data_IF_138213718057
#
_entry.id   IF_138213718057
#
_cell.length_a   1.000
_cell.length_b   1.000
_cell.length_c   1.000
_cell.angle_alpha   90.00
_cell.angle_beta   90.00
_cell.angle_gamma   90.00
#
_symmetry.space_group_name_H-M   'P 1'
#
loop_
_entity.id
_entity.type
_entity.pdbx_description
1 polymer ?
#
# COMPACT_ATOMS: atom_id res chain seq x y z
N UNK A 1 17.99 -2.14 -18.51
CA UNK A 1 17.64 -3.05 -17.58
C UNK A 1 16.60 -4.34 -18.09
N UNK A 2 16.37 -5.20 -18.06
CA UNK A 2 14.70 -6.03 -18.46
C UNK A 2 14.29 -6.46 -17.33
N UNK A 3 12.97 -6.54 -17.49
CA UNK A 3 12.15 -7.00 -16.12
C UNK A 3 12.76 -8.40 -15.55
N UNK A 4 13.65 -9.30 -16.69
CA UNK A 4 14.32 -10.31 -16.25
C UNK A 4 14.66 -10.05 -15.67
N UNK A 5 16.52 -9.22 -15.58
CA UNK A 5 17.72 -9.09 -14.14
C UNK A 5 16.51 -8.89 -12.88
N UNK A 6 15.30 -8.14 -12.75
CA UNK A 6 14.94 -7.70 -11.81
C UNK A 6 14.14 -9.01 -11.30
N UNK A 7 14.13 -9.95 -11.91
CA UNK A 7 13.55 -11.10 -11.53
C UNK A 7 14.52 -11.89 -11.17
N UNK A 8 15.58 -12.06 -11.74
CA UNK A 8 16.88 -12.63 -11.42
C UNK A 8 17.05 -12.70 -9.90
N UNK A 9 17.33 -11.40 -9.84
CA UNK A 9 17.50 -10.51 -8.61
C UNK A 9 16.61 -11.97 -7.27
N UNK A 10 15.66 -11.10 -7.33
CA UNK A 10 14.67 -12.13 -6.39
C UNK A 10 14.40 -13.23 -6.60
N UNK A 11 14.78 -14.34 -7.55
CA UNK A 11 14.42 -15.46 -7.54
C UNK A 11 16.31 -15.74 -6.85
N UNK A 12 16.75 -15.08 -7.17
CA UNK A 12 18.68 -14.86 -5.82
C UNK A 12 18.66 -14.97 -4.59
N UNK A 13 17.83 -14.14 -4.22
CA UNK A 13 17.64 -13.54 -3.01
C UNK A 13 17.07 -15.29 -2.19
N UNK A 14 18.30 -15.73 -1.23
CA UNK A 14 17.91 -16.75 -0.17
C UNK A 14 16.24 -16.30 0.87
N UNK A 15 15.90 -17.38 1.27
CA UNK A 15 14.84 -17.54 2.11
C UNK A 15 15.65 -17.50 3.45
N UNK A 16 16.01 -16.16 3.84
CA UNK A 16 16.35 -16.25 5.85
C UNK A 16 14.76 -16.98 6.46
N UNK A 17 15.94 -18.11 7.06
CA UNK A 17 14.16 -18.66 8.27
C UNK A 17 14.62 -17.42 9.52
N UNK A 18 13.54 -18.04 10.44
CA UNK A 18 13.29 -16.72 11.49
C UNK A 18 14.34 -16.82 12.09
N UNK A 19 15.29 -17.53 12.66
CA UNK A 19 16.45 -17.11 13.44
C UNK A 19 17.23 -16.31 12.63
N UNK A 20 17.56 -16.59 11.19
CA UNK A 20 18.59 -15.71 10.81
C UNK A 20 17.93 -14.26 10.07
N UNK A 21 16.25 -13.89 10.31
CA UNK A 21 16.00 -12.90 10.48
C UNK A 21 16.03 -11.81 11.57
N UNK A 22 16.12 -12.35 12.96
CA UNK A 22 16.22 -11.63 14.17
C UNK A 22 17.42 -11.32 14.36
N UNK A 23 18.22 -11.99 13.39
CA UNK A 23 20.23 -11.70 13.68
C UNK A 23 20.46 -10.36 12.57
N UNK A 24 19.71 -9.98 11.46
CA UNK A 24 19.34 -9.01 10.90
C UNK A 24 19.97 -7.40 11.27
N UNK A 25 20.78 -6.79 10.95
CA UNK A 25 21.01 -5.50 11.19
C UNK A 25 19.86 -4.39 11.00
N UNK A 26 19.34 -4.80 10.10
CA UNK A 26 17.95 -4.14 9.75
C UNK A 26 16.28 -4.68 10.14
N UNK A 27 16.42 -5.66 11.31
CA UNK A 27 15.61 -6.64 11.71
C UNK A 27 13.87 -5.20 12.30
N UNK A 28 14.25 -4.10 12.58
CA UNK A 28 13.55 -3.69 13.06
C UNK A 28 12.76 -2.44 11.86
N UNK A 29 13.90 -2.37 10.89
CA UNK A 29 13.62 -1.24 9.97
C UNK A 29 12.46 -2.62 8.98
N UNK A 30 12.73 -3.93 8.61
CA UNK A 30 11.87 -4.82 8.29
C UNK A 30 10.78 -4.51 8.74
N UNK A 31 10.51 -5.33 10.14
CA UNK A 31 9.66 -4.46 10.98
C UNK A 31 8.26 -3.87 10.68
N UNK A 32 9.03 -2.49 10.92
CA UNK A 32 8.14 -1.06 10.50
C UNK A 32 7.44 -1.24 9.26
N UNK A 33 8.87 -1.27 8.41
CA UNK A 33 7.93 -1.29 6.63
C UNK A 33 6.91 -2.66 6.79
N UNK A 34 6.96 -3.74 7.30
CA UNK A 34 6.16 -4.61 7.28
C UNK A 34 4.52 -4.19 8.02
N UNK A 35 4.89 -3.36 9.25
CA UNK A 35 4.01 -2.61 9.64
C UNK A 35 2.92 -1.72 8.94
N UNK A 36 4.02 -1.10 8.42
CA UNK A 36 3.72 0.27 7.47
C UNK A 36 2.91 -0.30 6.03
N UNK A 37 3.05 -1.41 5.79
CA UNK A 37 2.21 -2.17 4.72
C UNK A 37 0.88 -2.26 4.88
N UNK A 38 0.88 -3.69 6.49
CA UNK A 38 -0.39 -3.29 6.74
C UNK A 38 -1.35 -2.28 7.56
N UNK A 39 -0.75 -1.15 7.81
CA UNK A 39 -1.62 -0.08 8.33
C UNK A 39 -2.16 0.43 7.06
N UNK A 40 -1.55 0.53 5.55
CA UNK A 40 -1.87 0.81 4.52
C UNK A 40 -2.87 -0.04 4.07
N UNK A 41 -2.69 -1.00 4.02
CA UNK A 41 -4.34 -2.00 3.77
C UNK A 41 -5.25 -1.70 4.74
N UNK A 42 -4.83 -1.63 6.02
CA UNK A 42 -6.10 -1.14 7.28
C UNK A 42 -6.67 -0.03 6.87
N UNK A 43 -6.30 0.73 6.18
CA UNK A 43 -6.92 1.97 5.98
C UNK A 43 -7.86 1.75 4.85
N UNK A 44 -7.25 1.51 3.56
CA UNK A 44 -7.76 1.13 2.64
C UNK A 44 -9.01 0.19 2.52
N UNK A 45 -9.10 -0.91 3.52
CA UNK A 45 -10.47 -1.54 4.08
C UNK A 45 -11.15 -0.90 4.64
N UNK A 46 -10.74 -0.22 5.97
CA UNK A 46 -11.27 1.00 6.29
C UNK A 46 -12.46 1.87 5.22
N UNK A 47 -11.44 2.17 4.89
CA UNK A 47 -12.74 3.48 3.55
C UNK A 47 -13.87 2.49 2.22
N UNK A 48 -13.36 1.24 1.65
CA UNK A 48 -14.24 0.23 1.52
C UNK A 48 -14.83 -0.69 2.74
N UNK A 49 -14.79 -0.93 3.29
CA UNK A 49 -16.32 -1.03 4.57
C UNK A 49 -17.27 0.18 4.80
N UNK A 50 -16.82 0.96 4.98
CA UNK A 50 -18.03 2.75 5.23
C UNK A 50 -18.46 2.90 4.17
N UNK A 51 -18.29 2.58 3.18
CA UNK A 51 -18.81 2.71 1.80
C UNK A 51 -19.84 1.57 1.28
N UNK A 52 -19.23 0.11 1.63
CA UNK A 52 -20.12 -0.88 1.72
C UNK A 52 -21.54 -1.23 2.63
N UNK A 53 -22.72 -1.20 1.34
CA UNK A 53 -23.71 -1.61 1.76
C UNK A 53 -24.00 -2.42 2.50
N UNK A 54 -23.00 -3.54 2.34
CA UNK A 54 -23.54 -4.64 3.28
C UNK A 54 -22.00 -5.16 4.00
N UNK A 55 -22.57 -4.77 5.39
CA UNK A 55 -21.33 -5.26 6.55
C UNK A 55 -20.72 -6.49 6.46
N UNK A 56 -21.23 -7.41 5.70
CA UNK A 56 -20.24 -8.61 5.62
C UNK A 56 -19.46 -8.62 4.27
N UNK A 57 -19.03 -7.34 3.97
CA UNK A 57 -18.28 -7.06 2.85
C UNK A 57 -17.25 -7.52 2.87
N UNK A 58 -16.27 -8.52 1.65
CA UNK A 58 -15.24 -9.31 1.95
C UNK A 58 -14.63 -8.63 0.40
N UNK A 59 -13.53 -8.23 0.77
CA UNK A 59 -12.86 -7.28 -0.73
C UNK A 59 -12.31 -8.45 -2.18
N UNK A 60 -12.51 -8.50 -3.09
CA UNK A 60 -11.56 -9.04 -3.62
C UNK A 60 -10.19 -8.21 -4.11
N UNK A 61 -9.16 -8.67 -3.98
CA UNK A 61 -7.77 -7.96 -3.99
C UNK A 61 -7.28 -8.81 -5.23
N UNK A 62 -6.23 -7.44 -5.44
CA UNK A 62 -5.37 -8.06 -6.88
C UNK A 62 -3.53 -7.47 -5.93
N UNK A 63 -2.82 -8.42 -5.96
CA UNK A 63 -1.43 -8.05 -5.37
C UNK A 63 -0.60 -8.05 -6.71
N UNK A 64 -0.15 -6.95 -6.81
CA UNK A 64 0.72 -6.34 -8.37
C UNK A 64 2.14 -7.20 -7.41
N UNK A 65 3.01 -7.31 -8.55
CA UNK A 65 4.64 -7.58 -7.76
C UNK A 65 4.63 -8.73 -6.15
N UNK A 66 4.26 -9.67 -6.04
CA UNK A 66 3.43 -10.00 -4.96
C UNK A 66 4.75 -10.86 -4.52
N UNK A 67 6.04 -10.86 -4.76
CA UNK A 67 7.00 -11.45 -4.58
C UNK A 67 6.45 -12.71 -4.06
N UNK A 68 7.37 -13.20 -2.67
CA UNK A 68 7.17 -14.70 -2.22
C UNK A 68 5.92 -14.49 -1.31
N UNK A 69 4.72 -14.01 -1.68
CA UNK A 69 3.50 -13.76 -0.70
C UNK A 69 3.94 -13.29 0.59
N UNK A 70 4.75 -12.29 0.84
CA UNK A 70 5.27 -11.67 1.96
C UNK A 70 3.59 -11.18 3.32
N UNK A 71 2.74 -10.72 1.73
CA UNK A 71 1.40 -9.68 2.77
C UNK A 71 0.27 -11.16 2.72
N UNK A 72 0.71 -12.38 2.27
CA UNK A 72 -0.59 -13.50 2.41
C UNK A 72 -0.90 -13.54 3.84
N UNK A 73 -0.65 -13.34 4.99
CA UNK A 73 -1.31 -13.25 6.49
C UNK A 73 -2.27 -12.53 6.54
N UNK A 74 -1.59 -10.87 5.97
CA UNK A 74 -2.65 -9.47 6.15
C UNK A 74 -3.93 -9.90 5.28
N UNK A 75 -3.61 -10.31 3.79
CA UNK A 75 -4.94 -10.46 3.12
C UNK A 75 -5.73 -11.66 4.30
N UNK A 76 -5.28 -12.46 5.15
CA UNK A 76 -5.91 -13.34 5.76
C UNK A 76 -6.97 -12.76 6.79
N UNK A 77 -5.99 -12.22 7.52
CA UNK A 77 -6.44 -11.15 8.67
C UNK A 77 -7.24 -10.12 8.30
N UNK A 78 -7.61 -9.58 7.40
CA UNK A 78 -8.23 -8.58 6.46
C UNK A 78 -9.33 -9.51 5.77
N UNK A 79 -9.86 -10.71 5.68
CA UNK A 79 -10.98 -11.59 5.39
C UNK A 79 -11.11 -11.24 3.75
N UNK A 80 -10.18 -11.25 3.09
CA UNK A 80 -10.66 -10.93 1.57
C UNK A 80 -11.61 -12.11 1.57
N UNK A 81 -12.35 -11.90 0.31
CA UNK A 81 -12.66 -13.12 -0.81
C UNK A 81 -12.14 -13.93 -1.42
N UNK A 82 -10.98 -12.77 -2.39
CA UNK A 82 -10.53 -13.71 -3.20
C UNK A 82 -9.54 -12.61 -3.53
N UNK A 83 -8.09 -13.48 -3.95
CA UNK A 83 -7.35 -12.53 -4.29
C UNK A 83 -6.32 -13.50 -5.32
N UNK A 84 -5.78 -12.36 -6.49
CA UNK A 84 -4.95 -12.99 -7.77
C UNK A 84 -3.74 -11.94 -6.96
N UNK A 85 -2.37 -12.98 -7.05
CA UNK A 85 -0.93 -12.60 -6.87
C UNK A 85 -0.38 -12.61 -7.99
N UNK A 86 0.32 -11.76 -8.86
CA UNK A 86 0.77 -11.68 -10.08
C UNK A 86 2.52 -11.05 -9.34
N UNK A 87 3.27 -11.79 -10.42
CA UNK A 87 4.77 -11.74 -10.38
C UNK A 87 5.23 -12.31 -11.52
N UNK A 88 6.45 -11.31 -11.83
CA UNK A 88 7.54 -12.01 -13.12
C UNK A 88 8.35 -12.99 -12.67
N UNK A 89 8.17 -12.79 -11.02
CA UNK A 89 9.70 -13.52 -10.89
C UNK A 89 8.86 -15.18 -10.65
N UNK A 90 9.18 -15.94 -10.96
CA UNK A 90 8.33 -17.20 -11.12
C UNK A 90 9.03 -18.45 -10.30
N UNK A 91 10.08 -18.54 -9.43
CA UNK A 91 10.34 -19.23 -8.43
C UNK A 91 9.97 -18.19 -6.80
N UNK A 92 9.47 -17.03 -7.17
CA UNK A 92 9.34 -15.91 -6.22
C UNK A 92 7.76 -16.26 -6.02
N UNK A 93 7.15 -16.37 -6.93
CA UNK A 93 5.46 -16.98 -7.13
C UNK A 93 5.70 -18.07 -6.83
N UNK A 94 6.47 -19.28 -7.53
CA UNK A 94 5.90 -20.51 -6.43
C UNK A 94 6.16 -20.95 -5.08
N UNK A 95 6.98 -20.10 -4.84
CA UNK A 95 7.40 -19.74 -3.16
C UNK A 95 5.97 -19.00 -2.14
N UNK A 96 5.38 -18.08 -3.24
CA UNK A 96 4.37 -17.45 -2.53
C UNK A 96 2.98 -18.36 -2.58
N UNK A 97 2.82 -19.25 -3.44
CA UNK A 97 1.98 -20.70 -3.91
C UNK A 97 1.98 -21.47 -2.18
N UNK A 98 3.13 -21.96 -1.96
CA UNK A 98 3.73 -22.95 -1.19
C UNK A 98 3.18 -22.47 -0.11
N UNK A 99 3.56 -20.79 0.38
CA UNK A 99 3.01 -20.54 1.78
C UNK A 99 1.61 -20.47 1.87
N UNK A 100 1.13 -20.39 0.49
CA UNK A 100 -0.51 -20.24 0.58
C UNK A 100 -0.95 -21.83 0.90
N UNK A 101 -0.92 -22.52 0.49
CA UNK A 101 -0.71 -23.91 0.45
C UNK A 101 -0.57 -24.41 1.95
N UNK A 102 0.81 -24.26 2.64
CA UNK A 102 0.80 -24.44 3.71
C UNK A 102 -0.50 -23.92 4.82
N UNK A 103 -0.34 -22.79 4.44
CA UNK A 103 -1.48 -21.82 5.25
C UNK A 103 -3.08 -22.51 5.17
N UNK A 104 -3.03 -22.14 4.19
CA UNK A 104 -4.72 -23.26 3.45
C UNK A 104 -5.07 -24.65 4.50
N UNK A 105 -3.34 -25.32 4.44
CA UNK A 105 -3.65 -26.52 5.00
C UNK A 105 -4.03 -26.41 6.61
N UNK A 106 -3.42 -25.25 7.52
CA UNK A 106 -3.53 -24.90 9.03
C UNK A 106 -5.02 -24.73 8.89
N UNK A 107 -6.12 -24.19 8.19
CA UNK A 107 -7.18 -23.31 8.33
C UNK A 107 -8.57 -24.56 8.48
N UNK A 108 -9.22 -24.80 9.75
CA UNK A 108 -10.06 -25.42 9.35
C UNK A 108 -11.44 -24.88 9.22
N UNK A 109 -11.68 -23.52 8.75
CA UNK A 109 -12.79 -23.16 7.81
C UNK A 109 -12.89 -22.31 6.39
N UNK A 110 -11.70 -23.16 5.85
CA UNK A 110 -10.91 -22.48 4.97
C UNK A 110 -10.51 -21.18 5.05
N UNK A 111 -9.38 -20.57 3.52
CA UNK A 111 -8.64 -19.52 3.50
C UNK A 111 -9.33 -18.97 2.62
N UNK A 112 -8.93 -18.20 2.15
CA UNK A 112 -9.70 -17.17 0.41
C UNK A 112 -9.30 -18.09 -0.30
N UNK A 113 -10.28 -17.63 -1.61
CA UNK A 113 -9.46 -18.14 -2.67
C UNK A 113 -8.02 -17.54 -3.58
N UNK A 114 -7.29 -18.21 -3.75
CA UNK A 114 -6.03 -17.65 -4.90
C UNK A 114 -5.78 -18.04 -5.44
N UNK A 115 -5.18 -16.93 -6.73
CA UNK A 115 -4.93 -17.25 -8.42
C UNK A 115 -3.57 -16.40 -8.47
N UNK A 116 -2.49 -17.47 -8.69
CA UNK A 116 -1.26 -17.51 -9.48
C UNK A 116 -0.82 -16.94 -10.76
N UNK A 117 -0.50 -15.69 -11.02
CA UNK A 117 -0.32 -15.82 -12.87
C UNK A 117 0.90 -15.44 -12.38
N UNK A 118 1.91 -15.60 -13.09
CA UNK A 118 3.19 -15.83 -13.93
C UNK A 118 3.61 -14.44 -15.09
N UNK A 119 3.76 -13.23 -14.07
CA UNK A 119 3.52 -12.24 -15.49
C UNK A 119 4.40 -11.00 -15.46
N UNK A 120 4.60 -10.64 -16.72
CA UNK A 120 5.51 -9.39 -16.83
C UNK A 120 4.57 -8.22 -16.64
N UNK A 121 3.93 -7.65 -15.94
CA UNK A 121 2.98 -6.62 -15.60
C UNK A 121 3.55 -5.25 -16.39
N UNK A 122 4.53 -4.82 -17.09
CA UNK A 122 5.40 -4.21 -17.52
C UNK A 122 4.97 -4.63 -19.01
N UNK A 123 4.59 -5.46 -19.51
CA UNK A 123 4.67 -6.12 -21.02
C UNK A 123 3.64 -6.64 -20.82
N UNK A 124 2.84 -7.53 -20.36
CA UNK A 124 1.54 -8.30 -20.61
C UNK A 124 0.59 -8.15 -20.29
N UNK A 125 -1.01 -8.46 -20.78
CA UNK A 125 -2.25 -7.59 -20.29
C UNK A 125 -1.84 -8.99 -19.34
N UNK A 126 -2.41 -8.49 -18.03
CA UNK A 126 -2.28 -8.96 -16.94
C UNK A 126 -4.22 -9.88 -17.36
N UNK A 127 -5.23 -8.92 -17.74
CA UNK A 127 -6.24 -9.45 -17.38
C UNK A 127 -6.25 -10.29 -18.58
N UNK A 128 -5.58 -10.64 -19.59
CA UNK A 128 -5.76 -11.77 -20.64
C UNK A 128 -5.47 -13.11 -19.69
N UNK A 129 -4.18 -13.10 -19.31
CA UNK A 129 -3.78 -14.18 -18.40
C UNK A 129 -4.55 -14.57 -17.13
N UNK A 130 -5.49 -13.91 -16.61
CA UNK A 130 -6.21 -14.78 -15.32
C UNK A 130 -7.16 -15.54 -15.83
N UNK A 131 -7.28 -16.43 -15.04
CA UNK A 131 -8.22 -17.50 -15.35
C UNK A 131 -10.05 -16.97 -14.88
N UNK A 132 -9.76 -16.14 -13.99
CA UNK A 132 -11.26 -15.31 -13.33
C UNK A 132 -11.04 -14.17 -13.87
N UNK A 133 -11.97 -13.49 -14.29
CA UNK A 133 -11.91 -11.90 -14.69
C UNK A 133 -12.79 -11.18 -13.66
N UNK A 134 -12.58 -10.97 -12.38
CA UNK A 134 -12.74 -10.34 -11.58
C UNK A 134 -12.86 -8.90 -11.51
N UNK A 135 -14.15 -8.32 -11.71
CA UNK A 135 -13.40 -7.07 -10.79
C UNK A 135 -13.09 -7.03 -9.29
N UNK A 136 -11.74 -5.90 -9.06
CA UNK A 136 -11.02 -5.78 -7.81
C UNK A 136 -11.89 -4.66 -6.66
N UNK A 137 -11.98 -4.74 -6.16
CA UNK A 137 -12.10 -3.83 -4.92
C UNK A 137 -10.65 -3.18 -4.36
N UNK A 138 -9.63 -3.74 -4.60
CA UNK A 138 -8.84 -3.09 -4.17
C UNK A 138 -7.78 -3.65 -4.82
N UNK A 139 -6.56 -3.52 -5.27
CA UNK A 139 -5.10 -2.67 -5.86
C UNK A 139 -3.94 -2.91 -4.82
N UNK A 140 -3.18 -3.73 -4.44
CA UNK A 140 -1.98 -3.19 -3.77
C UNK A 140 -1.03 -3.47 -4.44
N UNK A 141 0.15 -2.65 -4.94
CA UNK A 141 1.62 -2.74 -5.24
C UNK A 141 2.53 -2.48 -3.94
N UNK A 142 3.27 -3.43 -3.31
CA UNK A 142 3.95 -2.92 -2.60
C UNK A 142 5.39 -3.08 -2.82
N UNK A 143 6.55 -2.04 -3.01
CA UNK A 143 7.68 -1.84 -3.34
C UNK A 143 8.32 -2.05 -4.42
N UNK A 144 7.22 -2.05 -5.72
CA UNK A 144 7.71 -2.81 -6.61
C UNK A 144 7.48 -1.75 -8.49
N UNK A 145 6.30 -0.41 -7.85
CA UNK A 145 5.77 0.13 -9.17
C UNK A 145 7.05 1.07 -9.41
N UNK A 146 7.90 1.31 -8.61
CA UNK A 146 9.16 1.64 -9.58
C UNK A 146 9.90 1.03 -10.63
N UNK A 147 9.96 -0.11 -10.50
CA UNK A 147 10.51 -0.96 -11.68
C UNK A 147 10.54 -0.49 -13.12
N UNK A 148 8.78 -0.50 -13.22
CA UNK A 148 7.94 0.07 -14.60
C UNK A 148 8.49 1.34 -15.03
N UNK A 149 9.31 2.02 -14.24
CA UNK A 149 9.38 3.70 -14.84
C UNK A 149 11.12 3.31 -15.48
N UNK A 150 11.23 2.67 -16.29
CA UNK A 150 12.32 2.46 -17.20
C UNK A 150 12.31 3.07 -18.24
N UNK A 151 11.12 2.83 -19.18
CA UNK A 151 10.35 3.72 -20.04
C UNK A 151 9.13 4.23 -20.05
N UNK A 152 8.59 4.80 -20.80
CA UNK A 152 7.25 5.44 -20.52
C UNK A 152 6.09 4.40 -20.82
N UNK A 153 6.57 3.30 -21.76
CA UNK A 153 5.25 2.31 -22.35
C UNK A 153 5.13 1.22 -21.13
N UNK A 154 6.59 0.90 -20.61
CA UNK A 154 6.33 -0.15 -19.31
C UNK A 154 5.52 0.49 -18.30
N UNK A 155 6.16 2.10 -17.80
CA UNK A 155 4.65 2.67 -16.98
C UNK A 155 3.47 2.70 -17.12
N UNK A 156 3.06 2.77 -17.95
CA UNK A 156 1.71 3.03 -18.75
C UNK A 156 0.59 1.81 -18.51
N UNK A 157 1.87 0.56 -19.02
CA UNK A 157 1.35 -1.08 -19.29
C UNK A 157 1.16 -1.47 -18.18
N UNK A 158 2.20 -1.35 -16.87
CA UNK A 158 1.64 -1.41 -15.43
C UNK A 158 0.68 -0.59 -14.96
N UNK A 159 0.90 0.21 -14.71
CA UNK A 159 -0.56 1.22 -14.52
C UNK A 159 -1.71 0.67 -14.86
N UNK A 160 -1.68 0.43 -16.24
CA UNK A 160 -3.29 0.15 -16.93
C UNK A 160 -3.58 -1.31 -16.39
N UNK A 161 -2.80 -2.14 -16.08
CA UNK A 161 -3.04 -3.32 -15.35
C UNK A 161 -3.31 -3.24 -14.00
N UNK A 162 -2.91 -2.53 -13.49
CA UNK A 162 -3.30 -1.86 -12.20
C UNK A 162 -4.82 -1.31 -11.79
N UNK A 163 -5.35 -0.82 -13.09
CA UNK A 163 -6.81 0.01 -13.13
C UNK A 163 -7.69 -0.47 -13.63
N UNK A 164 -7.81 -1.60 -14.60
CA UNK A 164 -8.31 -1.86 -16.01
C UNK A 164 -9.76 -2.76 -15.14
N UNK A 165 -9.27 -3.59 -13.89
CA UNK A 165 -10.05 -4.29 -13.58
C UNK A 165 -10.04 -3.78 -12.35
N UNK A 166 -9.84 -2.51 -11.91
CA UNK A 166 -10.76 -1.90 -10.87
C UNK A 166 -11.84 -1.78 -10.80
N UNK A 167 -13.04 -1.82 -10.02
CA UNK A 167 -13.92 -1.27 -10.36
C UNK A 167 -13.93 0.48 -10.34
N UNK A 168 -15.16 0.92 -10.01
CA UNK A 168 -15.51 2.24 -9.60
C UNK A 168 -15.80 2.35 -8.50
N UNK A 169 -15.26 3.69 -7.59
CA UNK A 169 -14.91 3.75 -6.06
C UNK A 169 -13.82 2.70 -5.49
N UNK A 170 -13.74 1.74 -6.37
CA UNK A 170 -12.22 0.81 -5.88
C UNK A 170 -10.72 1.70 -5.41
N UNK A 171 -9.77 1.18 -4.83
CA UNK A 171 -9.04 1.59 -4.65
C UNK A 171 -7.32 1.10 -5.31
N UNK A 172 -6.49 1.43 -5.63
CA UNK A 172 -4.90 1.55 -5.89
C UNK A 172 -4.21 1.85 -4.71
N UNK A 173 -3.67 1.01 -3.92
CA UNK A 173 -2.53 1.23 -2.82
C UNK A 173 -1.10 0.66 -3.14
N UNK A 174 -0.01 1.67 -2.30
CA UNK A 174 1.22 0.66 -2.81
C UNK A 174 2.16 1.80 -2.08
N UNK A 175 3.52 1.04 -1.72
CA UNK A 175 4.74 1.76 -1.21
C UNK A 175 5.80 2.19 -2.66
N UNK A 176 6.48 3.02 -2.38
CA UNK A 176 7.31 3.80 -3.46
C UNK A 176 8.76 4.22 -2.83
N UNK A 177 9.99 4.12 -3.66
CA UNK A 177 10.60 5.05 -2.93
C UNK A 177 10.53 6.37 -3.78
N UNK A 178 10.53 7.66 -2.55
CA UNK A 178 10.67 8.82 -2.86
C UNK A 178 11.57 9.13 -3.31
N UNK A 179 11.07 9.59 -4.99
CA UNK A 179 12.30 10.37 -5.75
C UNK A 179 12.70 11.69 -5.45
N UNK A 180 12.07 12.20 -4.92
CA UNK A 180 12.49 13.67 -4.18
C UNK A 180 13.66 13.28 -3.18
N UNK A 181 13.23 12.73 -2.57
CA UNK A 181 14.27 12.39 -1.13
C UNK A 181 15.63 11.32 -1.55
N UNK A 182 15.23 10.73 -2.44
CA UNK A 182 16.58 9.95 -3.34
C UNK A 182 17.43 11.24 -3.94
N UNK A 183 16.61 11.63 -4.85
CA UNK A 183 17.65 12.67 -5.34
C UNK A 183 18.41 13.93 -4.20
N UNK A 184 17.63 14.45 -3.51
CA UNK A 184 18.15 15.04 -2.41
C UNK A 184 19.40 14.48 -2.31
N UNK A 185 19.15 13.28 -1.16
CA UNK A 185 20.28 12.58 -0.17
C UNK A 185 21.50 12.56 -1.03
N UNK A 186 21.11 12.06 -2.60
CA UNK A 186 22.25 12.01 -3.22
C UNK A 186 23.31 13.26 -3.78
N UNK A 187 21.98 14.01 -4.36
CA UNK A 187 23.07 15.56 -4.27
C UNK A 187 23.94 16.24 -2.86
N UNK A 188 23.03 15.83 -1.83
CA UNK A 188 23.75 16.82 -0.65
C UNK A 188 24.96 15.61 -0.21
N UNK A 189 25.35 14.69 -1.11
CA UNK A 189 26.59 13.69 -0.85
C UNK A 189 27.36 13.41 -2.10
N UNK A 190 27.68 14.23 -2.78
CA UNK A 190 28.45 14.18 -3.81
C UNK A 190 28.20 13.55 -5.05
N UNK A 191 26.88 12.57 -5.05
CA UNK A 191 26.45 11.78 -6.05
C UNK A 191 26.23 10.08 -5.67
N UNK A 192 26.46 9.80 -4.26
CA UNK A 192 26.52 8.60 -3.57
C UNK A 192 25.62 8.96 -1.91
N UNK A 193 24.71 8.60 -1.47
CA UNK A 193 24.27 8.98 -0.20
C UNK A 193 24.66 7.44 0.36
N UNK A 194 25.28 7.06 1.60
CA UNK A 194 25.86 5.59 2.07
C UNK A 194 25.82 5.99 3.47
N UNK A 195 25.17 4.94 4.56
CA UNK A 195 25.10 4.33 5.68
C UNK A 195 25.57 3.05 5.85
N UNK A 196 25.47 3.07 7.30
CA UNK A 196 25.89 1.53 8.06
C UNK A 196 24.70 0.56 7.00
N UNK A 197 23.02 0.96 6.60
CA UNK A 197 23.01 -0.49 6.10
C UNK A 197 22.31 -0.32 4.95
N UNK A 198 22.37 1.02 4.08
CA UNK A 198 21.80 1.31 2.67
C UNK A 198 23.23 2.28 1.73
N UNK A 199 22.94 1.81 0.57
CA UNK A 199 24.02 3.20 0.17
C UNK A 199 22.73 3.43 -1.61
N UNK A 200 22.64 4.70 -2.19
CA UNK A 200 21.79 4.88 -3.02
C UNK A 200 23.07 5.49 -4.11
N UNK A 201 23.38 5.22 -5.59
CA UNK A 201 24.22 6.10 -6.34
C UNK A 201 23.46 5.89 -8.10
N UNK A 202 23.72 7.22 -8.27
CA UNK A 202 23.71 7.75 -9.82
C UNK A 202 24.62 6.58 -10.38
N UNK A 203 24.23 6.06 -11.22
CA UNK A 203 25.52 5.92 -12.54
C UNK A 203 25.84 6.65 -13.24
N UNK A 204 25.11 7.82 -13.59
CA UNK A 204 25.34 9.17 -14.40
C UNK A 204 25.70 10.40 -13.57
N UNK A 205 26.58 11.38 -13.24
CA UNK A 205 26.28 12.61 -12.52
C UNK A 205 25.35 13.45 -13.53
N UNK A 206 25.29 13.68 -14.59
CA UNK A 206 24.49 14.47 -15.47
C UNK A 206 23.36 14.44 -15.09
N UNK A 207 22.44 13.03 -15.17
CA UNK A 207 21.21 12.76 -15.02
C UNK A 207 20.51 12.90 -13.98
N UNK A 208 22.01 13.12 -12.47
CA UNK A 208 21.22 13.45 -10.96
C UNK A 208 21.11 14.70 -11.31
N UNK A 209 21.38 15.98 -12.20
CA UNK A 209 21.20 17.58 -11.71
C UNK A 209 19.85 17.25 -12.07
N UNK A 210 19.54 16.48 -13.64
CA UNK A 210 18.25 16.43 -14.33
C UNK A 210 17.78 15.24 -14.65
N UNK A 211 17.36 14.36 -14.07
CA UNK A 211 16.73 13.36 -13.88
C UNK A 211 15.76 13.20 -14.96
N UNK A 212 15.46 12.03 -16.12
CA UNK A 212 14.38 11.97 -17.11
C UNK A 212 13.41 11.70 -16.03
N UNK A 213 12.09 12.04 -16.66
CA UNK A 213 10.94 11.47 -16.33
C UNK A 213 10.65 10.31 -16.54
N UNK A 214 11.58 9.42 -17.54
CA UNK A 214 11.60 7.63 -17.03
C UNK A 214 12.72 7.62 -17.47
N UNK A 215 13.54 5.99 -16.90
CA UNK A 215 14.64 5.65 -17.21
C UNK A 215 15.63 6.14 -16.23
N UNK A 216 15.19 7.19 -15.65
CA UNK A 216 16.18 7.40 -14.53
C UNK A 216 17.06 6.76 -13.27
N UNK A 217 17.83 6.10 -13.62
CA UNK A 217 18.38 4.88 -13.13
C UNK A 217 19.29 5.25 -12.04
N UNK A 218 19.22 4.76 -10.46
CA UNK A 218 19.75 4.43 -9.87
C UNK A 218 20.44 3.43 -9.41
N UNK A 219 21.54 2.91 -8.46
CA UNK A 219 21.61 1.77 -8.02
C UNK A 219 21.43 1.48 -6.47
N UNK A 220 20.70 0.58 -5.78
CA UNK A 220 20.14 1.05 -4.47
C UNK A 220 20.53 -0.30 -3.84
N UNK A 221 21.16 0.00 -2.43
CA UNK A 221 21.50 -1.08 -1.81
C UNK A 221 20.66 -1.04 -0.27
N UNK A 222 20.34 -2.36 0.02
CA UNK A 222 19.78 -2.42 1.24
C UNK A 222 20.19 -3.77 1.90
N UNK A 223 21.15 -3.91 3.66
CA UNK A 223 21.74 -4.99 3.55
C UNK A 223 21.16 -5.77 3.98
N UNK A 224 21.68 -6.89 2.92
CA UNK A 224 21.62 -8.48 2.93
C UNK A 224 19.53 -8.44 1.95
N UNK A 225 18.87 -7.37 1.24
CA UNK A 225 17.59 -7.21 1.09
C UNK A 225 17.56 -7.24 -0.21
N UNK A 226 18.54 -5.58 -0.64
CA UNK A 226 18.44 -5.37 -2.09
C UNK A 226 19.70 -5.18 -2.26
N UNK A 227 19.96 -5.31 -3.87
CA UNK A 227 20.97 -4.81 -4.13
C UNK A 227 21.04 -5.06 -5.89
N UNK A 228 20.07 -3.56 -6.27
CA UNK A 228 19.74 -3.75 -8.01
C UNK A 228 19.77 -2.63 -8.13
N UNK A 229 19.60 -1.93 -9.47
CA UNK A 229 19.91 -0.80 -10.15
C UNK A 229 17.93 -0.87 -10.06
N UNK A 230 17.42 0.20 -9.94
CA UNK A 230 15.81 0.89 -9.88
C UNK A 230 16.13 2.03 -10.41
N UNK A 231 14.43 2.62 -10.97
CA UNK A 231 14.21 3.85 -11.23
C UNK A 231 13.37 4.76 -10.51
N UNK A 232 13.72 5.91 -10.63
CA UNK A 232 12.76 7.04 -9.95
C UNK A 232 11.81 7.19 -10.56
N UNK A 233 10.31 7.11 -9.81
CA UNK A 233 8.81 6.99 -9.84
C UNK A 233 8.44 8.26 -9.49
N UNK A 234 9.04 9.47 -9.98
CA UNK A 234 8.58 10.94 -9.91
C UNK A 234 7.57 11.17 -9.19
N UNK A 235 6.50 11.21 -7.97
CA UNK A 235 5.27 10.66 -7.91
C UNK A 235 4.43 11.84 -8.55
N UNK A 236 4.70 13.44 -8.92
CA UNK A 236 3.88 13.85 -9.40
C UNK A 236 3.33 13.48 -11.00
N UNK A 237 4.51 12.47 -11.64
CA UNK A 237 4.32 12.19 -13.02
C UNK A 237 3.58 10.77 -12.45
N UNK A 238 3.44 9.95 -11.70
CA UNK A 238 2.91 8.84 -11.27
C UNK A 238 1.46 9.82 -11.05
N UNK A 239 1.29 10.85 -10.15
CA UNK A 239 0.00 11.00 -10.26
C UNK A 239 -1.07 11.45 -11.69
N UNK A 240 -0.65 12.02 -12.51
CA UNK A 240 -0.46 12.35 -13.72
C UNK A 240 -1.10 11.03 -14.64
N UNK A 241 -0.55 10.26 -14.75
CA UNK A 241 -0.34 9.00 -15.57
C UNK A 241 -1.82 8.39 -14.97
N UNK A 242 -2.15 8.07 -13.42
CA UNK A 242 -2.85 7.86 -12.98
C UNK A 242 -4.44 8.46 -13.01
N UNK A 243 -4.21 9.73 -12.88
CA UNK A 243 -5.47 10.47 -13.39
C UNK A 243 -5.87 10.23 -15.24
N UNK A 244 -5.46 10.31 -15.71
CA UNK A 244 -5.26 9.67 -17.52
C UNK A 244 -6.02 8.38 -17.23
N UNK A 245 -5.97 7.33 -16.14
CA UNK A 245 -6.58 6.45 -16.29
C UNK A 245 -7.90 6.03 -15.48
N UNK A 246 -8.50 7.46 -15.22
CA UNK A 246 -9.51 7.67 -14.25
C UNK A 246 -9.68 7.63 -13.00
N UNK A 247 -8.38 7.57 -12.26
CA UNK A 247 -7.85 7.55 -10.89
C UNK A 247 -7.99 8.86 -10.13
N UNK A 248 -7.72 9.16 -8.65
CA UNK A 248 -8.16 9.85 -7.89
C UNK A 248 -7.40 10.21 -6.53
N UNK A 249 -5.99 11.04 -6.57
CA UNK A 249 -5.52 11.14 -5.37
C UNK A 249 -6.18 11.25 -4.15
N UNK A 250 -6.17 10.17 -3.11
CA UNK A 250 -6.85 10.25 -1.98
C UNK A 250 -5.86 10.84 -0.34
N UNK A 251 -4.61 10.15 -1.05
CA UNK A 251 -3.36 10.72 -0.44
C UNK A 251 -2.14 10.12 -0.60
N UNK A 252 -1.12 10.80 -0.29
CA UNK A 252 0.36 10.29 -0.52
C UNK A 252 0.57 11.14 0.90
N UNK A 253 1.83 10.01 1.05
CA UNK A 253 2.49 10.72 2.70
C UNK A 253 3.54 9.63 2.53
N UNK A 254 5.23 10.60 2.85
CA UNK A 254 5.91 9.88 3.13
C UNK A 254 6.20 9.18 4.49
N UNK A 255 6.93 8.41 4.24
CA UNK A 255 6.61 7.06 5.92
C UNK A 255 6.94 7.93 7.12
N UNK A 256 7.55 8.84 7.50
CA UNK A 256 7.72 9.42 8.69
C UNK A 256 6.09 10.12 8.74
N UNK A 257 5.60 10.64 8.07
CA UNK A 257 4.15 11.40 8.04
C UNK A 257 3.41 10.10 8.24
N UNK A 258 3.43 9.51 7.37
CA UNK A 258 2.66 7.81 8.16
C UNK A 258 2.81 7.37 8.87
N UNK A 259 3.92 7.34 9.60
CA UNK A 259 4.18 6.41 10.79
C UNK A 259 3.03 7.54 11.73
N UNK A 260 3.70 8.72 11.60
CA UNK A 260 2.79 9.82 12.87
C UNK A 260 1.37 9.77 12.62
N UNK A 261 0.93 9.10 11.73
CA UNK A 261 -0.63 9.36 11.53
C UNK A 261 -1.39 8.17 12.11
N UNK A 262 -0.59 6.91 11.63
CA UNK A 262 -1.08 5.69 12.02
C UNK A 262 -0.51 4.83 13.58
N UNK A 263 0.72 5.81 13.73
CA UNK A 263 1.41 5.30 15.94
C UNK A 263 0.06 4.94 16.49
N UNK A 264 -1.03 5.53 16.56
CA UNK A 264 -1.77 5.79 17.80
C UNK A 264 -2.71 4.96 17.74
N UNK A 265 -3.34 4.41 16.38
CA UNK A 265 -4.53 3.61 15.90
C UNK A 265 -3.77 1.94 16.03
N UNK A 266 -2.39 1.76 15.03
CA UNK A 266 -1.67 0.68 14.92
C UNK A 266 -0.55 0.61 16.37
N UNK A 267 -0.62 1.10 17.46
CA UNK A 267 0.24 0.59 18.81
C UNK A 267 0.60 -0.77 18.86
N UNK A 268 -1.03 -1.08 18.93
CA UNK A 268 -0.63 -2.58 19.17
C UNK A 268 0.00 -3.31 18.55
N UNK A 269 -0.72 -2.98 17.06
CA UNK A 269 0.12 -3.87 15.77
C UNK A 269 1.63 -3.85 15.96
N UNK A 270 2.16 -2.71 16.14
CA UNK A 270 3.83 -2.36 15.94
C UNK A 270 4.34 -3.34 16.90
N UNK A 271 3.59 -3.06 18.22
CA UNK A 271 4.42 -3.68 19.31
C UNK A 271 4.49 -4.83 18.82
N UNK A 272 3.46 -5.91 18.72
CA UNK A 272 3.17 -7.26 18.63
C UNK A 272 4.35 -7.63 17.32
N UNK A 273 4.49 -6.76 16.15
CA UNK A 273 5.52 -7.32 15.22
C UNK A 273 6.97 -6.63 15.34
N UNK A 274 7.46 -6.13 16.52
CA UNK A 274 8.21 -5.35 17.19
C UNK A 274 9.19 -4.45 16.41
N UNK A 275 8.31 -3.70 15.65
CA UNK A 275 8.81 -2.32 14.48
C UNK A 275 9.72 -1.19 14.85
N UNK A 276 10.05 -1.16 16.52
CA UNK A 276 10.83 -0.37 17.02
C UNK A 276 11.45 -1.26 17.87
N UNK A 277 12.78 -0.75 17.99
CA UNK A 277 13.94 -1.22 18.62
C UNK A 277 13.68 -0.81 20.06
N UNK A 278 13.48 -0.70 21.42
CA UNK A 278 13.50 -0.04 22.62
C UNK A 278 14.73 0.10 23.01
N UNK A 279 14.65 1.66 22.82
CA UNK A 279 15.76 1.95 23.61
C UNK A 279 16.00 2.80 25.00
N UNK A 280 17.07 2.71 26.31
CA UNK A 280 17.40 1.64 26.24
C UNK A 280 16.89 0.70 26.36
N UNK A 281 17.89 -0.35 25.74
CA UNK A 281 18.05 -2.12 25.58
C UNK A 281 17.20 -2.65 26.91
N UNK A 282 16.67 -3.08 26.85
CA UNK A 282 15.75 -4.32 28.19
C UNK A 282 16.50 -5.18 28.18
N UNK A 283 16.49 -5.69 29.32
CA UNK A 283 17.21 -6.92 30.03
C UNK A 283 18.40 -7.34 29.49
N UNK A 284 19.40 -6.81 29.21
CA UNK A 284 21.17 -7.01 28.86
C UNK A 284 20.95 -7.59 27.43
N UNK A 285 19.56 -7.04 26.73
CA UNK A 285 19.97 -7.04 25.41
C UNK A 285 20.85 -5.96 24.72
N UNK A 286 21.42 -6.37 23.33
CA UNK A 286 22.31 -6.05 22.39
C UNK A 286 21.27 -5.08 21.45
N UNK A 287 22.14 -3.89 20.96
CA UNK A 287 21.01 -2.92 20.71
C UNK A 287 21.38 -3.24 18.77
N UNK A 288 21.26 -3.31 17.91
CA UNK A 288 21.12 -3.51 16.04
C UNK A 288 22.37 -3.21 15.87
N UNK A 289 22.71 -1.78 16.29
CA UNK A 289 23.60 -0.93 15.65
C UNK A 289 24.97 -0.42 16.72
N UNK A 290 25.58 0.27 16.44
CA UNK A 290 26.77 1.25 17.43
C UNK A 290 26.03 2.14 18.29
N UNK A 291 26.25 2.22 19.51
CA UNK A 291 25.92 3.42 20.36
C UNK A 291 25.88 4.76 20.09
N UNK A 292 26.50 5.19 18.72
CA UNK A 292 26.68 6.38 18.31
C UNK A 292 25.31 6.78 17.03
N UNK A 293 24.54 5.53 16.85
CA UNK A 293 23.76 5.41 15.91
C UNK A 293 22.50 5.81 16.40
N UNK A 294 22.38 6.24 17.98
CA UNK A 294 20.81 6.20 18.86
C UNK A 294 21.38 7.52 19.60
N UNK A 295 22.29 8.57 19.17
CA UNK A 295 22.08 9.84 20.03
C UNK A 295 21.21 10.63 20.48
N UNK A 296 20.14 10.28 18.89
CA UNK A 296 18.97 11.30 19.14
C UNK A 296 17.89 10.67 20.67
N UNK A 297 17.95 9.23 20.25
CA UNK A 297 17.34 8.63 21.43
C UNK A 297 17.50 8.38 22.58
N UNK A 298 19.00 8.71 22.85
CA UNK A 298 19.68 9.18 24.38
C UNK A 298 19.04 10.44 24.69
N UNK A 299 19.21 11.62 23.59
CA UNK A 299 19.06 12.99 24.13
C UNK A 299 17.28 12.85 24.40
N UNK A 300 16.62 12.17 23.70
CA UNK A 300 15.37 12.10 24.16
C UNK A 300 14.80 11.49 25.18
N UNK A 301 15.55 10.33 25.56
CA UNK A 301 15.13 9.97 26.68
C UNK A 301 15.63 10.76 28.14
N UNK A 302 16.46 11.42 28.22
CA UNK A 302 16.77 12.60 28.84
C UNK A 302 15.87 13.37 29.30
N UNK A 303 15.27 13.77 28.56
CA UNK A 303 13.94 14.54 28.82
C UNK A 303 12.51 13.91 29.41
N UNK A 304 12.52 12.61 29.64
CA UNK A 304 11.56 11.57 30.44
C UNK A 304 11.74 11.83 32.11
N UNK A 305 10.82 11.61 32.67
CA UNK A 305 11.21 11.53 33.79
C UNK A 305 11.96 10.08 34.64
N UNK A 306 12.96 10.32 34.76
CA UNK A 306 14.08 9.52 35.20
C UNK A 306 13.09 7.99 36.60
N UNK A 307 12.69 8.49 37.23
CA UNK A 307 11.75 7.86 37.96
C UNK A 307 11.30 6.61 37.64
N UNK A 308 10.82 6.60 36.42
CA UNK A 308 10.17 5.14 36.09
C UNK A 308 10.97 4.59 35.40
N UNK A 309 12.16 5.01 35.21
CA UNK A 309 13.19 4.16 34.13
C UNK A 309 12.97 4.18 32.61
N UNK A 310 12.65 5.19 32.18
CA UNK A 310 11.68 5.20 30.82
C UNK A 310 12.17 4.38 29.35
N UNK A 311 11.65 3.93 28.51
CA UNK A 311 12.17 2.83 27.74
C UNK A 311 11.21 3.07 26.04
N UNK A 312 11.81 3.88 25.30
CA UNK A 312 11.44 4.52 24.33
C UNK A 312 11.57 3.19 22.66
N UNK A 313 10.55 3.37 22.31
CA UNK A 313 10.73 2.63 20.86
C UNK A 313 11.54 3.59 19.81
N UNK A 314 12.17 3.32 19.27
CA UNK A 314 13.55 3.82 17.59
C UNK A 314 13.61 2.90 17.05
N UNK A 315 14.65 3.50 15.93
CA UNK A 315 15.41 3.25 15.23
C UNK A 315 16.72 3.81 15.02
N UNK A 316 17.64 2.72 14.63
CA UNK A 316 19.16 3.43 14.60
C UNK A 316 19.11 4.32 13.68
N UNK A 317 19.61 5.62 13.73
CA UNK A 317 20.07 6.68 12.49
C UNK A 317 19.96 6.09 10.98
N UNK A 318 21.10 5.03 10.82
CA UNK A 318 20.63 4.41 9.09
C UNK A 318 19.65 3.88 8.92
N UNK A 319 19.05 3.32 9.77
CA UNK A 319 17.75 2.58 9.41
C UNK A 319 16.72 3.52 9.63
N UNK A 320 16.78 4.64 10.33
CA UNK A 320 15.71 5.69 10.10
C UNK A 320 15.97 6.58 8.75
N UNK A 321 17.20 7.03 8.54
CA UNK A 321 17.33 7.47 6.74
C UNK A 321 16.67 6.73 5.63
N UNK A 322 17.27 5.35 5.77
CA UNK A 322 16.93 4.50 5.00
C UNK A 322 14.89 4.08 4.94
N UNK A 323 14.36 4.44 6.20
CA UNK A 323 13.06 4.62 5.86
C UNK A 323 12.48 5.51 5.66
N UNK A 324 13.10 6.92 5.73
CA UNK A 324 12.52 8.39 5.24
C UNK A 324 12.60 8.10 3.71
N UNK A 325 13.41 7.79 2.89
CA UNK A 325 13.51 7.07 1.79
C UNK A 325 11.96 6.95 0.67
N UNK A 326 11.00 6.66 1.60
CA UNK A 326 9.88 5.94 0.92
C UNK A 326 8.57 6.71 0.70
N UNK A 327 7.21 6.57 0.41
CA UNK A 327 6.09 6.67 0.73
C UNK A 327 5.25 5.77 0.53
N UNK A 328 3.83 6.00 1.09
CA UNK A 328 3.07 5.33 0.80
C UNK A 328 1.52 6.19 -0.03
N UNK A 329 1.19 5.76 -0.98
CA UNK A 329 0.05 6.28 -1.35
C UNK A 329 -1.34 5.30 -1.49
N UNK A 330 -2.25 6.23 -1.61
CA UNK A 330 -3.76 5.50 -2.17
C UNK A 330 -4.54 6.22 -3.42
N UNK A 331 -4.96 5.63 -4.94
CA UNK A 331 -5.59 6.08 -5.63
C UNK A 331 -7.22 5.41 -5.32
N UNK A 332 -8.22 6.52 -6.02
CA UNK A 332 -9.22 5.70 -5.98
C UNK A 332 -9.83 5.75 -7.57
N UNK A 333 -10.87 4.59 -7.76
CA UNK A 333 -11.37 5.06 -9.45
C UNK A 333 -12.21 5.57 -8.94
N UNK A 334 -12.39 6.80 -10.35
CA UNK A 334 -13.77 7.07 -10.35
C UNK A 334 -15.18 6.47 -11.19
N UNK A 335 -15.99 7.13 -10.62
CA UNK A 335 -17.31 6.86 -11.53
C UNK A 335 -18.12 5.94 -10.25
N UNK A 336 -17.50 5.40 -9.17
CA UNK A 336 -18.04 4.93 -7.81
C UNK A 336 -19.01 5.38 -7.16
N UNK A 337 -19.90 6.93 -7.63
CA UNK A 337 -20.66 7.70 -6.82
C UNK A 337 -22.10 6.99 -7.33
N UNK A 338 -22.91 6.55 -6.17
CA UNK A 338 -23.91 6.06 -6.10
C UNK A 338 -24.49 6.25 -7.25
N UNK A 339 -24.98 4.93 -7.58
CA UNK A 339 -26.65 4.81 -8.54
C UNK A 339 -27.52 5.33 -7.84
N UNK A 340 -27.80 6.71 -7.88
CA UNK A 340 -29.36 7.21 -7.23
C UNK A 340 -30.40 6.21 -7.68
N UNK A 341 -30.95 5.58 -6.80
CA UNK A 341 -32.26 4.74 -6.63
C UNK A 341 -33.21 5.05 -7.45
N UNK A 342 -33.49 4.40 -8.27
CA UNK A 342 -34.27 5.20 -9.38
C UNK A 342 -35.41 5.71 -8.42
N UNK A 343 -35.58 6.74 -9.19
CA UNK A 343 -36.97 7.88 -8.60
C UNK A 343 -38.02 7.11 -9.42
N UNK A 344 -39.26 6.56 -9.04
CA UNK A 344 -40.55 6.14 -9.36
C UNK A 344 -40.87 7.31 -9.95
N UNK A 345 -41.03 7.89 -11.22
CA UNK A 345 -41.56 8.84 -11.88
C UNK A 345 -43.12 7.97 -11.86
N UNK A 346 -44.17 8.27 -11.53
CA UNK A 346 -45.25 8.12 -11.36
C UNK A 346 -45.71 8.85 -12.64
N UNK A 347 -45.88 8.40 -13.87
CA UNK A 347 -46.36 9.26 -15.42
C UNK A 347 -47.84 9.08 -14.85
N UNK A 348 -48.36 10.70 -14.77
CA UNK A 348 -49.54 10.98 -14.71
C UNK A 348 -49.87 11.70 -16.10
N UNK A 349 -50.65 10.75 -16.50
CA UNK A 349 -51.05 11.24 -18.04
C UNK A 349 -52.44 12.09 -17.49
N UNK A 350 -52.58 13.21 -18.22
CA UNK A 350 -53.59 13.95 -18.08
C UNK A 350 -54.73 13.49 -19.42
N UNK A 351 -56.04 13.13 -18.66
CA UNK A 351 -56.88 13.44 -19.74
C UNK A 351 -58.10 14.53 -19.03
N UNK A 352 -58.45 15.21 -20.08
CA UNK A 352 -58.93 16.68 -19.64
C UNK A 352 -60.65 16.24 -19.91
N UNK A 353 -61.48 17.19 -19.15
CA UNK A 353 -63.06 17.94 -19.03
C UNK A 353 -63.77 16.89 -19.51
N UNK A 354 -65.33 17.92 -19.34
CA UNK A 354 -65.73 18.78 -18.88
C UNK A 354 -67.32 18.45 -17.74
N UNK A 355 -67.62 19.69 -17.31
CA UNK A 355 -68.57 20.58 -16.67
C UNK A 355 -69.74 19.88 -16.22
N UNK A 356 -70.18 20.55 -15.05
CA UNK A 356 -71.63 21.20 -14.86
C UNK A 356 -72.20 21.03 -13.33
N UNK A 357 -72.00 21.78 -12.73
CA UNK A 357 -73.13 22.20 -11.85
C UNK A 357 -74.32 21.81 -11.04
N UNK A 358 -74.10 22.33 -9.81
CA UNK A 358 -75.24 23.21 -8.89
C UNK A 358 -75.41 22.45 -7.52
N UNK A 359 -74.80 23.51 -6.81
CA UNK A 359 -75.78 24.32 -5.78
C UNK A 359 -76.61 23.12 -4.84
N UNK A 360 -76.12 24.04 -3.45
CA UNK A 360 -77.32 24.31 -2.35
C UNK A 360 -76.28 23.51 -1.38
N UNK A 361 -76.09 24.31 0.08
CA UNK A 361 -76.83 24.53 1.24
C UNK A 361 -76.79 23.48 2.58
N UNK A 362 -76.64 23.82 3.33
CA UNK A 362 -76.83 24.11 4.38
C UNK A 362 -76.46 23.63 5.75
N UNK A 363 -75.69 24.77 6.42
CA UNK A 363 -76.25 24.60 7.93
C UNK A 363 -75.79 23.27 8.46
N UNK A 364 -74.94 23.28 9.73
CA UNK A 364 -74.63 24.33 10.87
C UNK A 364 -74.38 23.71 11.99
N UNK A 365 -73.95 24.64 13.37
CA UNK A 365 -73.56 23.93 14.52
C UNK A 365 -73.22 22.23 15.16
N UNK A 366 -71.99 22.52 15.99
CA UNK A 366 -71.70 23.61 17.23
C UNK A 366 -70.80 22.49 18.12
N UNK A 367 -70.29 23.31 18.59
CA UNK A 367 -69.53 23.56 19.82
C UNK A 367 -69.12 21.72 20.45
N UNK A 368 -67.90 21.96 21.13
CA UNK A 368 -67.40 22.27 22.36
C UNK A 368 -66.92 21.41 22.91
N UNK A 369 -65.17 21.42 23.22
CA UNK A 369 -65.14 21.02 24.91
C UNK A 369 -64.33 19.96 25.25
N UNK A 370 -63.61 20.02 25.61
CA UNK A 370 -62.73 19.76 26.89
C UNK A 370 -62.93 18.01 27.40
N UNK A 371 -61.08 17.05 26.78
CA UNK A 371 -60.30 17.13 28.64
C UNK A 371 -58.77 16.91 27.57
#
# INVERSE_FOLDING_TARGET
MSSETVAQHYNAVRQEGVAGRAESRIFYLRNLNNWMKSELINEALHMLRDEAVNKMFRPRVLDLACGKGGDLRKWKIANVDSIVMADVADVSLSQAKERYDEMAQRERYGLFRAEFVHADCCKDNLKSLMKSHPEFDLVSCQFALHYSFIDEQSARTFLRNATETLRPGGFLIGTLPDAERIVWAVRENDGEFKNAVCSVRYDNKDEMERPPLFGAKFHFTLDSQVNCPEFLAYFPLVKHLLEELDMELVFMRRFPEALRHWKTTGAGLLSRMQGLEPYPPRNGAKLSAEDNEYEQAKEFVKTLDSSENPSIGTLSKSEWEAFCMYLVFAFRKKGGSQAAAPSSAKSKLDEESPVESKRRRTEEHGEAATS
#
